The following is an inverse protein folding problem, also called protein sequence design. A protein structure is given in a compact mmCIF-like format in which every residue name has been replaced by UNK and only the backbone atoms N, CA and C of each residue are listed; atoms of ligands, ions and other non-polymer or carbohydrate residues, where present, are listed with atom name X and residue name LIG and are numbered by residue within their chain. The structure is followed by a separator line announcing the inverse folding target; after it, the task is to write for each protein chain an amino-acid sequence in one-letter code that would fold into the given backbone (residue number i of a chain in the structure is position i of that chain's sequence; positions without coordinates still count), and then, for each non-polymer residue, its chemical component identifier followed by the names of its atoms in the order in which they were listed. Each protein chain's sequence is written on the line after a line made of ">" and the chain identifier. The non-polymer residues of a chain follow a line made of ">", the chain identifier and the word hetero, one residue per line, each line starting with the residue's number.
data_IF_182009766492
#
_entry.id   IF_182009766492
#
_cell.length_a   1.000
_cell.length_b   1.000
_cell.length_c   1.000
_cell.angle_alpha   90.00
_cell.angle_beta   90.00
_cell.angle_gamma   90.00
#
_symmetry.space_group_name_H-M   'P 1'
#
loop_
_entity.id
_entity.type
_entity.pdbx_description
1 polymer ?
#
# COMPACT_ATOMS: atom_id res chain seq x y z
N UNK A 1 -5.20 17.21 11.05
CA UNK A 1 -3.83 15.83 10.53
C UNK A 1 -4.58 15.18 11.08
N UNK A 2 -4.39 13.79 10.20
CA UNK A 2 -4.90 12.40 10.60
C UNK A 2 -3.68 11.72 10.76
N UNK A 3 -4.29 11.01 12.96
CA UNK A 3 -3.13 10.25 12.50
C UNK A 3 -3.85 8.72 13.20
N UNK A 4 -3.10 7.72 12.28
CA UNK A 4 -3.63 6.55 12.22
C UNK A 4 -3.03 5.52 13.22
N UNK A 5 -2.01 6.44 13.70
CA UNK A 5 -0.98 5.22 14.95
C UNK A 5 -1.76 5.64 16.22
N UNK A 6 -2.68 5.03 16.28
CA UNK A 6 -3.45 4.82 17.69
C UNK A 6 -3.77 3.17 18.24
N UNK A 7 -3.01 2.78 19.15
CA UNK A 7 -3.43 1.40 19.68
C UNK A 7 -4.84 1.26 19.60
N UNK A 8 -5.59 1.81 20.21
CA UNK A 8 -6.89 1.74 20.22
C UNK A 8 -7.31 1.85 19.17
N UNK A 9 -7.35 2.50 17.70
CA UNK A 9 -7.51 2.10 16.27
C UNK A 9 -7.84 0.75 16.02
N UNK A 10 -9.32 0.00 15.48
CA UNK A 10 -9.88 -0.45 15.20
C UNK A 10 -10.09 -1.24 13.51
N UNK A 11 -9.80 -2.21 12.94
CA UNK A 11 -10.17 -2.18 11.47
C UNK A 11 -11.49 -0.94 10.54
N UNK A 12 -12.82 -1.25 11.89
CA UNK A 12 -13.86 -0.24 11.61
C UNK A 12 -13.64 0.95 11.53
N UNK A 13 -12.97 1.49 12.38
CA UNK A 13 -12.17 3.00 12.46
C UNK A 13 -11.48 3.24 10.97
N UNK A 14 -10.70 2.46 11.16
CA UNK A 14 -9.78 2.71 9.69
C UNK A 14 -10.81 2.31 8.45
N UNK A 15 -11.78 1.77 8.19
CA UNK A 15 -12.44 1.91 7.65
C UNK A 15 -13.23 3.12 7.21
N UNK A 16 -14.04 3.57 8.05
CA UNK A 16 -14.51 4.44 8.37
C UNK A 16 -13.58 5.81 7.68
N UNK A 17 -12.46 6.16 7.57
CA UNK A 17 -11.36 7.12 7.60
C UNK A 17 -10.50 6.88 6.16
N UNK A 18 -10.74 5.90 5.30
CA UNK A 18 -9.91 5.45 4.66
C UNK A 18 -11.52 5.22 3.10
N UNK A 19 -12.19 4.20 3.49
CA UNK A 19 -13.23 3.84 2.72
C UNK A 19 -13.58 4.79 1.67
N UNK A 20 -14.47 5.67 2.31
CA UNK A 20 -15.02 7.35 2.08
C UNK A 20 -14.64 7.54 1.38
N UNK A 21 -13.16 7.88 1.62
CA UNK A 21 -12.30 8.85 0.65
C UNK A 21 -11.25 7.65 -0.30
N UNK A 22 -11.46 6.86 -0.70
CA UNK A 22 -10.68 6.20 -1.58
C UNK A 22 -10.57 6.63 -3.36
N UNK A 23 -12.22 7.11 -3.56
CA UNK A 23 -12.32 7.66 -4.70
C UNK A 23 -11.59 9.49 -4.80
N UNK A 24 -11.48 9.61 -3.63
CA UNK A 24 -10.53 11.11 -3.85
C UNK A 24 -8.89 10.87 -4.16
N UNK A 25 -8.38 10.06 -3.92
CA UNK A 25 -6.92 9.39 -4.30
C UNK A 25 -6.60 9.45 -6.02
N UNK A 26 -5.68 10.65 -5.42
CA UNK A 26 -4.98 10.57 -7.04
C UNK A 26 -3.90 9.44 -7.47
N UNK A 27 -4.31 8.72 -8.73
CA UNK A 27 -3.32 7.32 -8.32
C UNK A 27 -2.18 7.96 -9.29
N UNK A 28 -0.90 7.58 -8.94
CA UNK A 28 0.69 7.39 -9.11
C UNK A 28 0.48 6.97 -11.20
N UNK A 29 1.18 7.60 -12.01
CA UNK A 29 1.29 7.03 -13.19
C UNK A 29 2.06 6.09 -12.74
N UNK A 30 2.35 4.60 -13.45
CA UNK A 30 2.96 3.40 -13.07
C UNK A 30 4.64 3.15 -14.01
N UNK A 31 4.71 2.35 -13.93
CA UNK A 31 6.64 1.76 -14.64
C UNK A 31 6.30 2.55 -15.89
N UNK A 32 5.29 1.89 -16.97
CA UNK A 32 5.38 2.23 -18.12
C UNK A 32 4.80 3.71 -18.44
N UNK A 33 3.95 4.58 -17.05
CA UNK A 33 3.56 5.41 -17.50
C UNK A 33 1.89 5.46 -18.49
N UNK A 34 1.77 4.47 -19.03
CA UNK A 34 -0.05 4.44 -19.31
C UNK A 34 -0.61 3.74 -18.66
N UNK A 35 -0.46 3.00 -17.51
CA UNK A 35 -1.79 3.31 -16.24
C UNK A 35 -1.03 3.03 -15.19
N UNK A 36 -1.89 3.35 -13.97
CA UNK A 36 -1.60 3.04 -12.89
C UNK A 36 -1.31 2.04 -12.04
N UNK A 37 -1.59 1.08 -12.58
CA UNK A 37 -1.46 -0.26 -12.18
C UNK A 37 0.10 -0.67 -12.39
N UNK A 38 0.93 -1.77 -11.77
CA UNK A 38 1.97 -1.72 -11.85
C UNK A 38 2.14 -3.34 -11.79
N UNK A 39 2.81 -3.92 -12.56
CA UNK A 39 3.03 -5.61 -12.37
C UNK A 39 3.75 -5.71 -10.99
N UNK A 40 3.62 -6.92 -10.16
CA UNK A 40 3.37 -6.99 -8.84
C UNK A 40 4.06 -8.38 -8.99
N UNK A 41 4.45 -8.99 -9.77
CA UNK A 41 4.58 -10.67 -9.66
C UNK A 41 6.26 -11.07 -8.89
N UNK A 42 5.77 -11.50 -7.81
CA UNK A 42 6.80 -11.62 -6.86
C UNK A 42 7.92 -12.90 -7.22
N UNK A 43 7.23 -13.69 -8.04
CA UNK A 43 7.97 -14.79 -8.73
C UNK A 43 8.91 -14.43 -9.83
N UNK A 44 9.14 -13.14 -10.25
CA UNK A 44 9.80 -12.74 -11.11
C UNK A 44 11.30 -11.82 -10.99
N UNK A 45 11.56 -12.04 -11.13
CA UNK A 45 12.83 -10.75 -9.99
C UNK A 45 12.97 -9.78 -10.77
N UNK A 46 13.08 -9.73 -12.18
CA UNK A 46 12.79 -8.58 -13.07
C UNK A 46 11.33 -7.50 -12.36
N UNK A 47 10.97 -7.81 -12.74
CA UNK A 47 8.88 -7.08 -12.09
C UNK A 47 9.48 -7.03 -11.09
N UNK A 48 9.66 -8.08 -9.65
CA UNK A 48 9.85 -7.38 -8.53
C UNK A 48 11.14 -6.45 -8.08
N UNK A 49 12.09 -6.25 -9.29
CA UNK A 49 13.18 -5.34 -9.30
C UNK A 49 12.58 -3.94 -9.44
N UNK A 50 11.76 -3.87 -10.92
CA UNK A 50 10.92 -3.00 -11.07
C UNK A 50 10.05 -1.88 -10.27
N UNK A 51 9.14 -3.05 -9.86
CA UNK A 51 8.31 -2.40 -8.64
C UNK A 51 8.87 -1.86 -7.46
N UNK A 52 10.00 -2.73 -7.03
CA UNK A 52 10.94 -1.75 -5.66
C UNK A 52 11.92 -0.45 -6.11
N UNK A 53 12.12 -0.56 -7.30
CA UNK A 53 12.66 1.06 -7.85
C UNK A 53 11.87 1.79 -7.82
N UNK A 54 10.61 1.38 -8.55
CA UNK A 54 9.34 2.67 -8.80
C UNK A 54 8.71 2.98 -7.03
N UNK A 55 8.97 2.06 -6.28
CA UNK A 55 8.30 2.30 -4.78
C UNK A 55 8.91 2.95 -3.90
N UNK A 56 10.66 2.92 -4.54
CA UNK A 56 11.36 4.06 -3.69
C UNK A 56 11.61 5.65 -3.89
N UNK A 57 11.10 5.19 -5.27
CA UNK A 57 10.97 6.89 -6.28
C UNK A 57 9.93 7.71 -5.16
N UNK A 58 8.77 7.32 -4.98
CA UNK A 58 8.46 7.62 -3.65
C UNK A 58 8.48 8.53 -2.30
N UNK A 59 9.55 8.35 -2.39
CA UNK A 59 10.51 9.11 -0.92
C UNK A 59 9.92 8.97 0.56
N UNK A 60 9.41 7.39 0.52
CA UNK A 60 8.57 6.79 1.84
C UNK A 60 10.18 6.87 2.93
N UNK A 61 10.55 7.54 4.20
CA UNK A 61 11.23 7.04 4.59
C UNK A 61 11.42 5.11 5.07
N UNK A 62 12.11 4.35 5.67
CA UNK A 62 12.45 3.35 6.07
C UNK A 62 11.42 3.11 7.02
N UNK A 63 12.12 4.11 8.13
CA UNK A 63 11.17 4.05 9.16
C UNK A 63 9.68 4.49 9.07
N UNK A 64 9.50 4.74 8.37
CA UNK A 64 7.54 5.22 8.05
C UNK A 64 7.23 4.45 8.37
N UNK A 65 5.98 4.51 9.56
CA UNK A 65 4.94 3.82 9.96
C UNK A 65 4.41 3.37 8.86
N UNK A 66 3.60 2.62 8.58
CA UNK A 66 2.41 2.18 7.84
C UNK A 66 1.45 1.09 8.30
N UNK A 67 0.15 1.41 7.78
CA UNK A 67 -0.79 0.17 8.08
C UNK A 67 -1.34 -0.99 7.37
N UNK A 68 -1.44 -1.57 7.50
CA UNK A 68 -1.95 -2.91 6.23
C UNK A 68 -2.84 -3.91 6.64
N UNK A 69 -3.95 -3.53 5.92
CA UNK A 69 -5.24 -4.20 6.14
C UNK A 69 -5.90 -4.89 4.66
N UNK A 70 -6.44 -5.37 4.93
CA UNK A 70 -7.28 -6.56 3.45
C UNK A 70 -8.76 -5.35 2.97
N UNK A 71 -9.18 -5.18 1.88
CA UNK A 71 -10.04 -5.11 1.58
C UNK A 71 -11.73 -5.72 1.91
N UNK A 72 -11.51 -6.51 2.94
CA UNK A 72 -12.71 -7.30 3.57
C UNK A 72 -12.31 -6.35 4.49
N UNK A 73 -11.77 -5.47 5.03
CA UNK A 73 -11.73 -4.84 6.48
C UNK A 73 -11.64 -5.79 7.36
N UNK A 74 -11.16 -6.77 7.38
CA UNK A 74 -11.02 -8.22 8.59
C UNK A 74 -9.69 -7.89 9.64
N UNK A 75 -9.02 -7.63 9.26
CA UNK A 75 -7.45 -7.10 10.26
C UNK A 75 -6.78 -5.88 9.95
N UNK A 76 -5.74 -5.49 11.03
CA UNK A 76 -5.08 -4.13 10.53
C UNK A 76 -3.75 -5.04 11.26
N UNK A 77 -2.58 -4.72 10.72
CA UNK A 77 -1.71 -4.19 11.46
C UNK A 77 -0.35 -3.24 10.99
N UNK A 78 0.21 -2.77 11.97
CA UNK A 78 1.35 -1.90 11.52
C UNK A 78 2.79 -2.29 11.51
N UNK A 79 3.25 -1.51 10.44
CA UNK A 79 4.52 -2.19 10.24
C UNK A 79 5.86 -0.82 9.80
N UNK A 80 6.61 -1.16 9.56
CA UNK A 80 7.44 -0.01 9.87
C UNK A 80 7.60 0.03 7.72
N UNK A 81 7.57 1.02 6.98
CA UNK A 81 8.14 0.61 5.26
C UNK A 81 8.84 -0.18 4.71
N UNK A 82 10.04 -0.27 4.99
CA UNK A 82 11.34 -1.20 5.16
C UNK A 82 10.73 -2.27 5.32
N UNK A 83 10.42 -2.81 6.13
CA UNK A 83 9.49 -4.60 6.51
C UNK A 83 8.88 -4.57 5.20
N UNK A 84 8.06 -3.67 4.63
CA UNK A 84 6.77 -4.13 3.60
C UNK A 84 7.58 -4.29 2.40
N UNK A 85 9.07 -3.26 1.91
CA UNK A 85 10.14 -3.69 0.91
C UNK A 85 10.11 -4.45 1.01
N UNK A 86 10.97 -5.14 2.13
CA UNK A 86 11.98 -6.45 2.26
C UNK A 86 11.11 -7.43 2.28
N UNK A 87 10.06 -7.55 2.88
CA UNK A 87 8.87 -8.85 2.42
C UNK A 87 7.78 -8.96 1.30
N UNK A 88 7.84 -8.44 0.57
CA UNK A 88 6.45 -8.03 -0.60
C UNK A 88 6.05 -9.54 -0.61
N UNK A 89 6.92 -10.63 -0.79
CA UNK A 89 5.74 -12.33 -0.87
C UNK A 89 4.92 -12.17 0.19
N UNK A 90 5.41 -11.72 1.16
CA UNK A 90 4.35 -11.90 2.60
C UNK A 90 3.22 -11.20 2.78
N UNK A 91 3.02 -10.31 1.90
CA UNK A 91 2.08 -9.36 2.14
C UNK A 91 1.63 -9.41 0.97
N UNK A 92 1.74 -9.29 -0.23
CA UNK A 92 1.26 -9.70 -1.84
C UNK A 92 0.77 -11.02 -1.75
N UNK A 93 0.20 -11.49 -0.93
CA UNK A 93 -0.13 -13.10 -1.51
C UNK A 93 -1.36 -13.27 -2.08
N UNK A 94 -2.66 -13.41 -1.60
CA UNK A 94 -3.75 -14.10 -2.76
C UNK A 94 -4.93 -13.28 -2.95
N UNK A 95 -4.48 -12.01 -1.39
CA UNK A 95 -5.84 -11.27 -1.60
C UNK A 95 -5.82 -9.74 -2.08
N UNK A 96 -6.50 -9.09 -1.66
CA UNK A 96 -6.33 -7.23 -2.34
C UNK A 96 -5.89 -7.24 -0.55
N UNK A 97 -4.69 -5.86 -1.09
CA UNK A 97 -4.11 -5.71 0.20
C UNK A 97 -4.07 -3.92 -0.19
N UNK A 98 -4.72 -3.18 1.28
CA UNK A 98 -3.99 -1.76 1.47
C UNK A 98 -3.39 -1.31 2.39
N UNK A 99 -2.41 -0.89 1.72
CA UNK A 99 -1.22 -0.03 2.69
C UNK A 99 -1.54 1.33 2.46
N UNK A 100 -1.63 1.75 3.91
CA UNK A 100 -2.15 3.24 4.10
C UNK A 100 -1.08 3.95 5.18
N UNK A 101 -0.57 4.95 4.62
CA UNK A 101 0.36 5.90 5.12
C UNK A 101 -0.34 6.33 6.75
N UNK A 102 0.61 6.13 7.75
CA UNK A 102 0.26 6.12 9.02
C UNK A 102 -0.72 7.73 9.17
N UNK A 103 -0.22 8.67 8.38
CA UNK A 103 -0.77 9.99 8.26
C UNK A 103 -1.86 10.20 7.48
N UNK A 104 -2.09 9.56 7.05
CA UNK A 104 -3.34 9.24 5.28
C UNK A 104 -3.10 10.24 4.79
N UNK A 105 -2.08 10.52 4.29
CA UNK A 105 -1.63 11.00 2.94
C UNK A 105 -1.37 10.52 1.64
N UNK A 106 -0.86 8.85 1.77
CA UNK A 106 -0.79 8.29 0.47
C UNK A 106 -1.53 6.64 0.78
N UNK A 107 -1.79 6.08 -0.21
CA UNK A 107 -2.30 4.61 -0.32
C UNK A 107 -1.68 3.89 -1.33
N UNK A 108 -1.30 2.78 -0.75
CA UNK A 108 -0.84 1.72 -1.85
C UNK A 108 -1.70 0.23 -2.22
N UNK A 109 -2.59 -0.21 -3.42
CA UNK A 109 -3.09 -1.26 -3.40
C UNK A 109 -2.59 -2.09 -3.88
N UNK A 110 -2.72 -3.34 -3.88
CA UNK A 110 -2.20 -4.86 -4.34
C UNK A 110 -3.62 -5.59 -4.49
N UNK A 111 -3.83 -6.38 -5.94
CA UNK A 111 -5.09 -6.79 -6.41
C UNK A 111 -4.40 -8.23 -6.82
N UNK A 112 -5.04 -9.72 -6.56
CA UNK A 112 -4.56 -10.83 -6.45
C UNK A 112 -3.60 -10.91 -8.05
N UNK A 113 -4.44 -10.26 -9.04
CA UNK A 113 -4.10 -10.57 -10.21
C UNK A 113 -2.11 -9.93 -10.50
N UNK A 114 -2.04 -9.99 -9.25
CA UNK A 114 -0.42 -9.38 -9.41
C UNK A 114 -0.19 -8.02 -9.79
N UNK A 115 -0.68 -7.59 -9.53
CA UNK A 115 -0.67 -5.85 -9.36
C UNK A 115 -0.49 -4.77 -8.47
N UNK A 116 -0.07 -3.58 -8.53
CA UNK A 116 -0.38 -2.86 -7.92
C UNK A 116 -0.56 -1.32 -7.96
N UNK A 117 -0.79 -0.24 -7.16
CA UNK A 117 -1.10 1.47 -7.61
C UNK A 117 -1.03 1.75 -6.14
N UNK A 118 -0.16 3.06 -6.47
CA UNK A 118 0.09 4.08 -5.87
C UNK A 118 -0.06 5.26 -5.80
N UNK A 119 -1.04 5.95 -4.60
CA UNK A 119 -1.74 7.27 -4.91
C UNK A 119 -1.99 8.35 -3.71
N UNK A 120 -2.06 9.22 -4.03
CA UNK A 120 -1.51 10.29 -2.56
C UNK A 120 -3.46 10.97 -2.47
N UNK A 121 -3.64 11.67 -1.24
CA UNK A 121 -4.89 12.12 -1.03
C UNK A 121 -4.69 13.52 -1.61
#
# INVERSE_FOLDING_TARGET
>A
MVNLLNPDLRVRDLRKLVEPHLHEVSWDRGVDETSEWVIASIEDCEHKSKLVNWLNGKNVSDSFEVIITDKAWSNLRYLCWSQVLADLPTYFDQENILIVSSNRTWIMEYAPQQIVRFGQW
#
